data_IF_351990675760
#
_entry.id   IF_351990675760
#
_cell.length_a   1.000
_cell.length_b   1.000
_cell.length_c   1.000
_cell.angle_alpha   90.00
_cell.angle_beta   90.00
_cell.angle_gamma   90.00
#
_symmetry.space_group_name_H-M   'P 1'
#
loop_
_entity.id
_entity.type
_entity.pdbx_description
1 polymer ?
#
# COMPACT_ATOMS: atom_id res chain seq x y z
N UNK A 1 -3.69 13.84 14.93
CA UNK A 1 -4.48 12.33 14.49
C UNK A 1 -3.57 11.23 14.84
N UNK A 2 -3.74 10.00 15.33
CA UNK A 2 -2.91 9.17 15.01
C UNK A 2 -3.12 8.47 13.40
N UNK A 3 -2.41 8.40 12.67
CA UNK A 3 -2.04 8.52 10.97
C UNK A 3 -1.47 6.76 11.09
N UNK A 4 -2.33 6.16 10.11
CA UNK A 4 -1.81 5.08 9.88
C UNK A 4 -1.48 4.76 8.72
N UNK A 5 -0.43 3.80 8.46
CA UNK A 5 0.55 3.22 7.18
C UNK A 5 0.14 2.38 6.80
N UNK A 6 0.03 1.65 5.62
CA UNK A 6 -0.50 0.76 4.91
C UNK A 6 0.85 0.11 3.96
N UNK A 7 1.53 -0.79 4.04
CA UNK A 7 2.24 -1.33 2.70
C UNK A 7 1.49 -2.62 2.17
N UNK A 8 1.85 -2.68 0.73
CA UNK A 8 1.46 -3.66 0.19
C UNK A 8 2.27 -4.24 -1.10
N UNK A 9 2.94 -5.37 -1.19
CA UNK A 9 4.09 -5.77 -1.93
C UNK A 9 3.66 -6.67 -2.51
N UNK A 10 4.37 -6.62 -3.67
CA UNK A 10 4.38 -7.32 -5.59
C UNK A 10 5.39 -7.74 -5.63
N UNK A 11 6.20 -8.89 -6.30
CA UNK A 11 6.97 -8.87 -7.32
C UNK A 11 6.72 -10.14 -8.24
N UNK A 12 7.78 -9.80 -9.56
CA UNK A 12 7.81 -10.71 -10.59
C UNK A 12 7.16 -9.39 -11.60
N UNK A 13 6.86 -10.39 -12.58
CA UNK A 13 6.46 -9.53 -13.85
C UNK A 13 4.65 -9.07 -14.14
N UNK A 14 3.92 -9.52 -13.06
CA UNK A 14 2.78 -8.40 -13.50
C UNK A 14 2.45 -7.98 -11.76
N UNK A 15 3.27 -8.36 -11.02
CA UNK A 15 3.34 -7.12 -9.66
C UNK A 15 2.78 -5.40 -9.81
N UNK A 16 3.71 -5.08 -10.98
CA UNK A 16 3.37 -3.53 -11.02
C UNK A 16 1.90 -3.52 -11.62
N UNK A 17 1.51 -4.08 -12.67
CA UNK A 17 -0.53 -4.38 -12.76
C UNK A 17 -1.29 -5.14 -12.11
N UNK A 18 -1.28 -5.86 -10.75
CA UNK A 18 -1.35 -5.80 -9.95
C UNK A 18 -1.75 -4.80 -8.92
N UNK A 19 -0.45 -4.45 -8.67
CA UNK A 19 -0.70 -3.16 -7.88
C UNK A 19 -0.74 -1.66 -7.91
N UNK A 20 -1.09 -1.54 -9.41
CA UNK A 20 -1.65 -0.68 -10.47
C UNK A 20 -3.33 -1.01 -9.77
N UNK A 21 -3.83 -1.69 -10.11
CA UNK A 21 -5.20 -2.09 -10.17
C UNK A 21 -5.63 -1.97 -8.31
N UNK A 22 -4.59 -2.58 -7.65
CA UNK A 22 -4.91 -2.10 -6.03
C UNK A 22 -5.09 -0.85 -5.71
N UNK A 23 -4.16 -0.17 -6.46
CA UNK A 23 -3.91 1.08 -5.89
C UNK A 23 -4.68 1.86 -6.39
N UNK A 24 -5.74 1.80 -7.97
CA UNK A 24 -7.10 2.59 -8.30
C UNK A 24 -8.46 2.19 -7.72
N UNK A 25 -8.22 1.10 -6.26
CA UNK A 25 -8.96 0.96 -5.54
C UNK A 25 -8.97 1.59 -4.11
N UNK A 26 -8.13 2.32 -4.03
CA UNK A 26 -8.16 2.74 -2.67
C UNK A 26 -8.67 3.94 -2.25
N UNK A 27 -8.66 5.23 -2.74
CA UNK A 27 -9.29 6.49 -2.78
C UNK A 27 -10.65 6.24 -2.54
N UNK A 28 -11.43 5.03 -3.00
CA UNK A 28 -13.01 5.05 -2.37
C UNK A 28 -13.17 4.08 -1.14
N UNK A 29 -12.34 4.36 0.02
CA UNK A 29 -12.06 3.46 0.81
C UNK A 29 -12.10 4.67 2.17
N UNK A 30 -12.76 4.40 3.12
CA UNK A 30 -13.05 5.44 4.29
C UNK A 30 -12.00 5.83 5.40
N UNK A 31 -11.37 6.40 5.37
CA UNK A 31 -10.24 7.30 6.30
C UNK A 31 -8.61 7.60 5.04
N UNK A 32 -8.88 7.00 3.55
CA UNK A 32 -7.59 6.96 2.65
C UNK A 32 -7.22 8.69 2.84
N UNK A 33 -6.32 8.76 3.00
CA UNK A 33 -5.57 9.93 2.34
C UNK A 33 -4.56 10.39 1.40
N UNK A 34 -3.82 9.17 1.06
CA UNK A 34 -3.02 9.26 -0.04
C UNK A 34 -2.18 8.34 -0.06
N UNK A 35 -1.58 7.80 -1.46
CA UNK A 35 -0.70 6.21 -1.07
C UNK A 35 -0.04 6.46 -2.26
N UNK A 36 0.74 5.93 -2.56
CA UNK A 36 2.37 6.40 -3.94
C UNK A 36 2.76 4.45 -4.08
N UNK A 37 2.79 4.64 -5.62
CA UNK A 37 3.12 3.24 -6.23
C UNK A 37 4.89 3.26 -6.34
N UNK A 38 6.16 2.17 -5.94
CA UNK A 38 7.08 2.58 -5.79
C UNK A 38 7.17 1.37 -6.27
N UNK A 39 8.87 1.63 -6.88
CA UNK A 39 10.12 0.44 -7.70
C UNK A 39 10.95 0.28 -6.33
N UNK A 40 11.52 -0.51 -6.53
CA UNK A 40 13.22 -0.59 -5.79
C UNK A 40 13.96 -0.84 -6.96
N UNK A 41 15.21 -0.22 -6.56
CA UNK A 41 16.03 0.18 -7.67
C UNK A 41 17.02 -1.21 -7.39
N UNK A 42 17.18 -1.46 -5.70
CA UNK A 42 18.22 -2.57 -5.38
C UNK A 42 17.55 -4.12 -5.68
N UNK A 43 16.17 -3.68 -5.89
CA UNK A 43 15.54 -5.65 -6.21
C UNK A 43 14.86 -5.46 -7.63
N UNK A 44 15.35 -5.48 -8.21
CA UNK A 44 14.37 -5.98 -9.78
C UNK A 44 13.36 -6.49 -9.99
N UNK A 45 12.06 -5.76 -10.35
CA UNK A 45 10.96 -6.87 -10.22
C UNK A 45 10.34 -6.72 -9.00
N UNK A 46 11.07 -5.76 -7.91
CA UNK A 46 9.97 -5.49 -6.78
C UNK A 46 8.72 -4.10 -6.79
N UNK A 47 7.81 -4.36 -5.82
CA UNK A 47 7.26 -2.86 -6.41
C UNK A 47 5.99 -3.18 -4.65
N UNK A 48 5.75 -1.97 -4.03
CA UNK A 48 5.28 -1.87 -2.97
C UNK A 48 4.23 -0.15 -3.66
N UNK A 49 2.76 -0.58 -2.63
CA UNK A 49 1.96 0.65 -2.69
C UNK A 49 2.29 0.51 -0.97
N UNK A 50 2.79 2.43 -1.06
CA UNK A 50 2.54 2.52 0.30
C UNK A 50 1.46 3.77 0.59
N UNK A 51 -0.13 3.70 1.58
CA UNK A 51 -0.78 4.51 1.79
C UNK A 51 -1.31 4.87 3.37
N UNK A 52 -1.58 5.98 3.39
CA UNK A 52 -1.70 6.75 4.64
C UNK A 52 -3.23 6.72 4.66
N UNK A 53 -3.50 6.75 5.80
CA UNK A 53 -4.90 6.57 6.31
C UNK A 53 -5.42 7.51 7.59
N UNK A 54 -6.57 8.07 7.79
CA UNK A 54 -6.83 8.76 8.72
C UNK A 54 -7.71 7.35 9.51
N UNK A 55 -7.28 7.64 10.88
CA UNK A 55 -7.71 6.79 11.75
C UNK A 55 -6.92 5.04 11.37
N UNK A 56 -8.07 3.94 11.44
CA UNK A 56 -7.81 2.79 11.78
C UNK A 56 -7.81 2.41 9.84
N UNK A 57 -6.90 1.62 9.56
CA UNK A 57 -6.88 0.79 7.71
C UNK A 57 -8.25 -0.13 7.82
N UNK A 58 -8.89 -0.12 6.99
CA UNK A 58 -10.13 -1.13 6.67
C UNK A 58 -9.46 -2.44 6.44
N UNK A 59 -10.19 -3.39 6.52
CA UNK A 59 -9.74 -4.64 5.68
C UNK A 59 -9.26 -4.41 4.43
N UNK A 60 -8.44 -4.48 3.60
CA UNK A 60 -8.20 -4.01 2.24
C UNK A 60 -7.80 -6.35 1.46
N UNK A 61 -8.63 -5.84 0.25
CA UNK A 61 -8.54 -7.35 -0.26
C UNK A 61 -7.60 -7.19 -0.92
N UNK A 62 -6.17 -7.93 -0.64
CA UNK A 62 -5.07 -8.48 -1.44
C UNK A 62 -5.34 -9.26 -2.78
N UNK A 63 -4.62 -9.29 -3.67
CA UNK A 63 -4.98 -9.83 -4.73
C UNK A 63 -3.91 -10.61 -4.73
N UNK A 64 -3.86 -12.42 -4.69
CA UNK A 64 -3.24 -13.34 -4.72
C UNK A 64 -1.28 -12.87 -5.03
N UNK A 65 -0.87 -13.34 -4.48
CA UNK A 65 0.61 -13.14 -4.81
C UNK A 65 0.54 -11.81 -3.68
N UNK A 66 0.40 -10.71 -3.55
CA UNK A 66 0.36 -9.97 -2.46
C UNK A 66 0.69 -9.86 -1.23
N UNK A 67 1.54 -9.14 -0.58
CA UNK A 67 1.91 -9.37 0.90
C UNK A 67 1.28 -7.84 1.82
N UNK A 68 0.81 -7.81 2.67
CA UNK A 68 0.52 -6.14 3.09
C UNK A 68 0.89 -6.61 4.77
N UNK A 69 1.25 -5.16 4.96
CA UNK A 69 1.15 -4.88 6.85
C UNK A 69 0.69 -3.48 7.06
N UNK A 70 0.02 -3.72 8.25
CA UNK A 70 -0.93 -1.94 8.77
C UNK A 70 0.35 -2.08 9.76
N UNK A 71 1.09 -0.29 10.13
CA UNK A 71 1.27 0.32 10.66
C UNK A 71 0.59 1.33 11.22
N UNK A 72 1.04 1.64 12.86
CA UNK A 72 0.47 2.95 13.51
C UNK A 72 1.63 4.52 13.53
N UNK A 73 1.82 5.21 13.12
CA UNK A 73 2.65 6.49 13.25
C UNK A 73 3.09 6.89 13.99
N UNK A 74 3.93 6.68 15.11
CA UNK A 74 4.42 6.65 16.35
C UNK A 74 4.91 8.03 16.29
N UNK A 75 5.95 8.68 15.63
CA UNK A 75 6.53 9.96 14.99
C UNK A 75 6.44 10.31 14.04
N UNK A 76 6.12 11.70 13.60
CA UNK A 76 6.32 12.26 12.33
C UNK A 76 6.63 13.65 12.22
N UNK A 77 7.57 14.32 11.47
CA UNK A 77 8.13 15.18 11.41
C UNK A 77 7.82 15.84 9.99
#
# INVERSE_FOLDING_TARGET
MASHVHYAEGRGDDALATLRRFLDTLPRQPGFVSAELLWSEAQPGLYLVMSRWEGRVPSLDLAPGLRGWTFETVDSR
#
